data_IF_473887806642
#
_entry.id   IF_473887806642
#
_cell.length_a   1.000
_cell.length_b   1.000
_cell.length_c   1.000
_cell.angle_alpha   90.00
_cell.angle_beta   90.00
_cell.angle_gamma   90.00
#
_symmetry.space_group_name_H-M   'P 1'
#
loop_
_entity.id
_entity.type
_entity.pdbx_description
1 polymer ?
#
# COMPACT_ATOMS: atom_id res chain seq x y z
N UNK A 1 15.66 -50.63 12.62
CA UNK A 1 15.17 -49.88 11.20
C UNK A 1 14.80 -48.44 11.51
N UNK A 2 15.47 -46.84 11.99
CA UNK A 2 14.72 -46.01 12.37
C UNK A 2 13.48 -46.02 11.35
N UNK A 3 11.99 -45.41 11.44
CA UNK A 3 11.42 -45.45 10.67
C UNK A 3 11.44 -43.84 10.16
N UNK A 4 10.91 -43.73 8.61
CA UNK A 4 11.40 -42.09 8.31
C UNK A 4 10.32 -41.81 8.76
N UNK A 5 10.34 -40.68 9.12
CA UNK A 5 9.87 -39.49 9.20
C UNK A 5 8.89 -39.18 7.82
N UNK A 6 7.40 -39.08 7.95
CA UNK A 6 6.60 -38.51 7.28
C UNK A 6 6.52 -37.13 6.37
N UNK A 7 7.10 -36.94 5.34
CA UNK A 7 6.90 -35.77 4.84
C UNK A 7 5.63 -35.28 3.95
N UNK A 8 5.43 -33.89 4.33
CA UNK A 8 4.38 -33.21 3.88
C UNK A 8 4.29 -33.48 2.09
N UNK A 9 3.54 -33.66 1.21
CA UNK A 9 3.66 -33.47 0.24
C UNK A 9 4.43 -31.85 -0.41
N UNK A 10 3.91 -31.29 -0.22
CA UNK A 10 4.63 -29.69 -0.01
C UNK A 10 6.09 -29.93 -0.41
N UNK A 11 6.40 -30.61 0.94
CA UNK A 11 7.92 -30.15 0.77
C UNK A 11 8.84 -31.22 0.36
N UNK A 12 7.99 -32.42 -0.23
CA UNK A 12 8.88 -33.22 -1.22
C UNK A 12 8.43 -32.75 -3.15
N UNK A 13 7.85 -31.90 -3.28
CA UNK A 13 7.47 -31.36 -4.28
C UNK A 13 8.46 -29.99 -4.34
N UNK A 14 8.88 -29.55 -3.41
CA UNK A 14 9.81 -28.59 -3.01
C UNK A 14 11.33 -28.85 -3.27
N UNK A 15 11.45 -29.97 -2.91
CA UNK A 15 12.93 -31.08 -2.26
C UNK A 15 13.19 -31.37 -4.33
N UNK A 16 11.98 -32.05 -4.77
CA UNK A 16 12.51 -32.48 -6.05
C UNK A 16 12.82 -31.29 -6.89
N UNK A 17 11.78 -29.99 -7.02
CA UNK A 17 12.55 -28.73 -7.90
C UNK A 17 13.28 -28.36 -7.04
N UNK A 18 14.46 -28.40 -5.96
CA UNK A 18 15.29 -27.83 -5.15
C UNK A 18 16.30 -28.39 -4.60
N UNK A 19 17.00 -29.17 -5.70
CA UNK A 19 17.98 -30.17 -4.94
C UNK A 19 19.06 -29.69 -3.99
N UNK A 20 19.26 -30.45 -2.93
CA UNK A 20 20.31 -29.51 -2.29
C UNK A 20 21.79 -30.20 -2.51
N UNK A 21 22.63 -28.93 -2.93
CA UNK A 21 23.99 -29.82 -3.24
C UNK A 21 24.86 -29.18 -2.02
N UNK A 22 25.71 -30.24 -1.86
CA UNK A 22 27.06 -30.46 -0.62
C UNK A 22 28.40 -30.57 -0.93
N UNK A 23 29.21 -29.88 -0.78
CA UNK A 23 30.21 -30.13 -0.97
C UNK A 23 31.91 -30.22 -0.06
N UNK A 24 32.13 -30.90 0.05
CA UNK A 24 33.35 -30.60 1.20
C UNK A 24 34.48 -30.14 1.11
N UNK A 25 35.13 -29.14 1.84
CA UNK A 25 36.15 -28.38 1.43
C UNK A 25 36.87 -28.01 3.08
N UNK A 26 38.45 -28.11 2.52
CA UNK A 26 39.47 -27.81 3.57
C UNK A 26 38.70 -26.56 4.10
N UNK A 27 38.74 -26.91 5.77
CA UNK A 27 38.15 -25.67 7.17
C UNK A 27 39.32 -24.40 6.57
N UNK A 28 40.22 -24.24 6.29
CA UNK A 28 40.74 -22.94 5.73
C UNK A 28 39.85 -22.17 4.46
N UNK A 29 39.54 -23.00 3.45
CA UNK A 29 38.82 -22.46 2.47
C UNK A 29 37.42 -22.27 2.82
N UNK A 30 36.52 -22.60 4.08
CA UNK A 30 35.29 -22.45 4.70
C UNK A 30 35.30 -21.26 4.93
N UNK A 31 36.76 -20.88 6.06
CA UNK A 31 36.56 -19.70 6.61
C UNK A 31 37.18 -18.69 5.63
N UNK A 32 37.45 -18.64 4.68
CA UNK A 32 37.84 -17.71 3.28
C UNK A 32 36.68 -17.47 2.94
N UNK A 33 35.75 -18.47 2.12
CA UNK A 33 34.88 -18.32 1.91
C UNK A 33 34.03 -17.72 2.97
N UNK A 34 33.45 -17.60 4.09
CA UNK A 34 32.87 -16.82 5.04
C UNK A 34 32.73 -15.86 4.87
N UNK A 35 34.46 -15.48 4.98
CA UNK A 35 35.01 -14.23 5.54
C UNK A 35 34.31 -12.81 4.31
N UNK A 36 34.91 -13.72 2.59
CA UNK A 36 34.09 -13.07 1.11
C UNK A 36 32.87 -12.77 1.61
N UNK A 37 31.95 -13.96 1.48
CA UNK A 37 30.53 -13.76 2.20
C UNK A 37 29.95 -12.53 2.95
N UNK A 38 30.71 -12.73 4.51
CA UNK A 38 30.58 -11.30 5.14
C UNK A 38 30.73 -10.03 4.51
N UNK A 39 31.91 -9.75 3.66
CA UNK A 39 32.80 -8.17 3.59
C UNK A 39 31.31 -7.64 2.44
N UNK A 40 31.46 -8.63 1.45
CA UNK A 40 30.35 -8.72 0.41
C UNK A 40 28.96 -8.46 0.82
N UNK A 41 28.41 -9.28 2.07
CA UNK A 41 27.21 -8.99 2.58
C UNK A 41 26.61 -10.27 1.43
N UNK A 42 26.65 -10.93 1.01
CA UNK A 42 26.32 -12.20 0.13
C UNK A 42 25.80 -13.47 1.03
N UNK A 43 24.40 -14.03 0.47
CA UNK A 43 24.55 -14.94 0.96
C UNK A 43 25.11 -16.53 0.63
N UNK A 44 25.51 -17.71 0.52
CA UNK A 44 26.42 -18.46 -0.43
C UNK A 44 25.16 -18.65 -1.38
N UNK A 45 24.08 -19.12 -1.52
CA UNK A 45 23.06 -18.94 -1.95
C UNK A 45 23.18 -17.68 -3.46
N UNK A 46 23.24 -16.59 -3.03
CA UNK A 46 23.35 -15.48 -4.05
C UNK A 46 24.81 -15.64 -4.73
N UNK A 47 25.53 -16.09 -3.99
CA UNK A 47 27.21 -15.94 -4.50
C UNK A 47 27.12 -17.05 -5.62
N UNK A 48 26.26 -18.11 -5.89
CA UNK A 48 26.39 -18.85 -6.24
C UNK A 48 25.47 -19.05 -7.94
N UNK A 49 24.39 -17.83 -7.11
CA UNK A 49 23.32 -16.85 -8.35
C UNK A 49 24.02 -16.43 -9.55
N UNK A 50 24.86 -15.86 -8.49
CA UNK A 50 26.04 -14.75 -9.61
C UNK A 50 27.08 -15.42 -10.18
N UNK A 51 27.24 -16.06 -9.74
CA UNK A 51 28.59 -17.19 -10.22
C UNK A 51 28.07 -17.61 -11.46
N UNK A 52 26.69 -18.21 -11.61
CA UNK A 52 26.22 -18.72 -12.70
C UNK A 52 25.06 -17.65 -13.46
N UNK A 53 25.34 -16.65 -13.35
CA UNK A 53 25.45 -15.53 -13.80
C UNK A 53 23.48 -15.87 -13.85
N UNK A 54 22.87 -16.13 -12.99
CA UNK A 54 21.21 -16.24 -12.97
C UNK A 54 20.83 -14.57 -12.19
N UNK A 55 21.70 -14.14 -11.68
CA UNK A 55 21.33 -12.64 -10.90
C UNK A 55 22.87 -11.66 -10.92
N UNK A 56 22.63 -10.65 -10.89
CA UNK A 56 23.57 -9.12 -11.31
C UNK A 56 24.07 -9.02 -9.65
N UNK A 57 25.75 -8.99 -9.37
CA UNK A 57 26.34 -8.13 -8.71
C UNK A 57 25.51 -6.69 -8.14
N UNK A 58 25.31 -6.77 -6.68
CA UNK A 58 24.57 -5.58 -6.60
C UNK A 58 22.75 -5.73 -6.25
N UNK A 59 22.31 -7.01 -6.33
CA UNK A 59 21.19 -7.46 -6.02
C UNK A 59 20.29 -7.17 -4.71
N UNK A 60 20.92 -6.54 -3.66
CA UNK A 60 20.28 -6.62 -2.71
C UNK A 60 20.28 -4.99 -2.26
N UNK A 61 21.20 -3.90 -2.61
CA UNK A 61 21.70 -2.95 -2.73
C UNK A 61 20.26 -2.00 -3.69
N UNK A 62 19.88 -2.57 -4.98
CA UNK A 62 18.97 -2.43 -5.96
C UNK A 62 17.77 -2.58 -5.16
N UNK A 63 17.62 -4.04 -4.74
CA UNK A 63 16.09 -4.52 -4.04
C UNK A 63 15.63 -3.48 -2.79
N UNK A 64 16.55 -2.56 -2.28
CA UNK A 64 16.43 -1.85 -1.04
C UNK A 64 16.03 -0.75 -1.55
N UNK A 65 16.62 -0.16 -2.96
CA UNK A 65 16.28 1.24 -3.42
C UNK A 65 14.92 0.90 -4.17
N UNK A 66 15.28 -0.18 -5.28
CA UNK A 66 13.82 -0.41 -5.48
C UNK A 66 12.40 -0.83 -4.48
N UNK A 67 12.45 -1.10 -3.64
CA UNK A 67 11.47 -1.57 -2.95
C UNK A 67 11.19 -0.26 -2.31
N UNK A 68 12.06 0.64 -1.94
CA UNK A 68 11.31 2.04 -1.38
C UNK A 68 10.84 3.12 -2.45
N UNK A 69 11.34 2.95 -3.78
CA UNK A 69 10.92 3.76 -4.54
C UNK A 69 9.72 3.11 -5.15
N UNK A 70 9.25 2.26 -4.74
CA UNK A 70 8.14 1.31 -6.03
C UNK A 70 7.02 1.92 -4.49
N UNK A 71 7.13 1.60 -3.51
CA UNK A 71 6.80 2.35 -1.95
C UNK A 71 6.39 3.52 -2.29
N UNK A 72 7.00 4.07 -2.22
CA UNK A 72 7.06 6.11 -2.57
C UNK A 72 5.91 6.15 -3.61
N UNK A 73 5.94 5.73 -4.49
CA UNK A 73 5.57 5.87 -6.13
C UNK A 73 3.71 5.28 -5.73
N UNK A 74 3.73 4.02 -5.35
CA UNK A 74 2.75 3.84 -4.95
C UNK A 74 1.86 4.64 -3.61
N UNK A 75 2.49 4.96 -2.40
CA UNK A 75 1.56 5.86 -2.18
C UNK A 75 1.45 7.54 -2.82
N UNK A 76 2.42 8.07 -3.22
CA UNK A 76 2.05 9.06 -4.03
C UNK A 76 0.81 8.74 -5.19
N UNK A 77 0.79 7.58 -5.76
CA UNK A 77 -0.47 7.67 -6.58
C UNK A 77 -1.42 7.56 -6.19
N UNK A 78 -1.33 6.49 -4.91
CA UNK A 78 -2.94 6.29 -4.40
C UNK A 78 -3.25 7.68 -3.24
N UNK A 79 -2.36 8.26 -3.14
CA UNK A 79 -2.66 9.92 -2.07
C UNK A 79 -3.32 10.93 -3.54
N UNK A 80 -2.77 10.93 -4.61
CA UNK A 80 -3.42 11.78 -5.77
C UNK A 80 -4.53 11.76 -6.57
N UNK A 81 -4.77 10.17 -6.31
CA UNK A 81 -6.02 9.41 -6.64
C UNK A 81 -6.78 10.21 -6.32
N UNK A 82 -6.59 9.79 -4.36
CA UNK A 82 -7.45 10.07 -3.51
C UNK A 82 -7.92 11.57 -3.63
N UNK A 83 -6.62 12.58 -3.45
CA UNK A 83 -6.90 13.81 -3.64
C UNK A 83 -7.89 14.02 -4.58
N UNK A 84 -7.45 14.04 -6.06
CA UNK A 84 -8.29 13.94 -6.80
C UNK A 84 -9.60 13.49 -7.02
N UNK A 85 -10.13 12.56 -6.37
CA UNK A 85 -11.53 12.05 -6.14
C UNK A 85 -12.08 12.49 -5.15
N UNK A 86 -11.47 12.94 -3.88
CA UNK A 86 -12.30 12.97 -2.89
C UNK A 86 -11.59 14.57 -1.87
N UNK A 87 -11.19 15.26 -2.80
CA UNK A 87 -10.39 16.63 -2.15
C UNK A 87 -11.84 17.50 -2.23
N UNK A 88 -12.21 18.04 -0.88
CA UNK A 88 -13.22 18.65 -0.98
C UNK A 88 -12.43 20.49 -1.00
N UNK A 89 -12.44 21.16 -1.39
CA UNK A 89 -11.78 22.50 -1.92
C UNK A 89 -13.01 24.04 -1.91
N UNK A 90 -12.10 25.07 -1.60
CA UNK A 90 -13.12 26.25 -1.69
C UNK A 90 -12.13 27.70 -2.39
N UNK A 91 -12.63 28.77 -2.81
CA UNK A 91 -11.76 29.77 -2.86
C UNK A 91 -11.65 30.52 -2.03
N UNK A 92 -10.10 30.88 -1.40
CA UNK A 92 -10.38 32.07 -0.82
C UNK A 92 -10.87 33.31 -1.35
N UNK A 93 -11.41 33.87 -0.34
CA UNK A 93 -12.43 35.27 -0.90
C UNK A 93 -11.49 36.19 -0.95
N UNK A 94 -10.47 36.61 -0.55
CA UNK A 94 -9.41 37.36 -0.72
C UNK A 94 -8.79 37.41 -2.17
N UNK A 95 -8.02 36.31 -2.09
CA UNK A 95 -6.88 35.95 -3.01
C UNK A 95 -7.69 34.55 -4.35
N UNK A 96 -8.31 34.41 -4.22
CA UNK A 96 -8.98 33.30 -4.95
C UNK A 96 -8.05 32.24 -5.74
N UNK A 97 -7.38 32.11 -4.44
CA UNK A 97 -6.45 30.45 -4.46
C UNK A 97 -7.31 29.31 -3.95
N UNK A 98 -7.12 28.89 -4.14
CA UNK A 98 -8.00 26.86 -3.96
C UNK A 98 -7.33 26.97 -1.91
N UNK A 99 -8.63 26.72 -1.42
CA UNK A 99 -8.05 26.05 0.09
C UNK A 99 -8.64 24.53 0.22
N UNK A 100 -7.81 23.82 0.63
CA UNK A 100 -8.18 22.51 0.63
C UNK A 100 -8.94 22.36 2.26
N UNK A 101 -10.49 21.56 2.17
CA UNK A 101 -11.00 21.64 3.23
C UNK A 101 -10.55 20.33 4.13
N UNK A 102 -9.80 20.77 5.09
CA UNK A 102 -9.58 19.63 6.31
C UNK A 102 -10.46 19.04 7.03
N UNK A 103 -10.66 17.93 7.06
CA UNK A 103 -11.58 16.93 8.25
C UNK A 103 -10.95 17.75 9.91
N UNK A 104 -12.39 18.00 10.25
CA UNK A 104 -12.40 18.30 11.80
C UNK A 104 -11.64 20.41 12.02
N UNK A 105 -11.63 20.57 10.82
CA UNK A 105 -11.19 21.91 10.86
C UNK A 105 -12.16 23.19 11.50
N UNK A 106 -11.54 24.13 11.93
CA UNK A 106 -13.02 25.16 12.32
C UNK A 106 -14.20 25.25 11.01
N UNK A 107 -13.41 25.58 9.63
CA UNK A 107 -14.11 25.66 8.38
C UNK A 107 -15.24 24.18 7.98
N UNK A 108 -14.46 23.29 8.28
CA UNK A 108 -15.41 22.23 8.14
C UNK A 108 -16.69 21.92 8.99
N UNK A 109 -16.24 22.43 10.74
CA UNK A 109 -17.44 22.34 11.64
C UNK A 109 -18.30 23.69 10.80
N UNK A 110 -17.85 24.75 10.65
CA UNK A 110 -18.69 25.89 10.12
C UNK A 110 -19.89 25.28 9.00
N UNK A 111 -19.48 24.76 8.36
CA UNK A 111 -19.70 23.95 6.87
C UNK A 111 -21.49 22.99 7.68
N UNK A 112 -20.81 22.14 8.47
CA UNK A 112 -21.70 20.68 8.90
C UNK A 112 -22.56 22.07 9.71
N UNK A 113 -22.18 23.07 10.39
CA UNK A 113 -23.40 23.82 11.59
C UNK A 113 -24.51 24.93 10.05
N UNK A 114 -23.83 25.14 9.00
CA UNK A 114 -24.56 25.79 8.13
C UNK A 114 -25.57 24.80 7.22
N UNK A 115 -24.98 23.23 7.41
CA UNK A 115 -26.03 22.49 6.02
C UNK A 115 -27.39 22.17 7.25
N UNK A 116 -26.69 21.75 8.47
CA UNK A 116 -28.05 21.62 9.96
C UNK A 116 -29.24 22.66 10.03
N UNK A 117 -28.74 23.62 9.72
CA UNK A 117 -29.36 25.49 10.09
C UNK A 117 -30.34 24.97 8.79
N UNK A 118 -29.70 24.89 7.73
CA UNK A 118 -30.43 25.16 6.04
C UNK A 118 -31.44 23.41 6.27
N UNK A 119 -31.39 22.79 7.14
CA UNK A 119 -32.30 21.36 7.17
C UNK A 119 -31.95 20.53 5.90
N UNK A 120 -30.61 20.60 5.21
CA UNK A 120 -30.32 19.20 4.70
C UNK A 120 -30.39 18.20 5.11
N UNK A 121 -31.06 17.25 4.67
CA UNK A 121 -31.11 15.91 5.02
C UNK A 121 -31.19 14.81 3.73
N UNK A 122 -30.92 13.74 4.15
CA UNK A 122 -30.73 12.35 3.33
C UNK A 122 -32.33 12.43 2.67
N UNK A 123 -31.75 11.80 1.02
CA UNK A 123 -33.36 11.79 0.46
C UNK A 123 -34.35 10.77 1.10
N UNK A 124 -33.72 9.53 1.67
CA UNK A 124 -34.47 8.90 2.24
C UNK A 124 -35.24 9.16 3.27
N UNK A 125 -34.56 10.09 4.35
CA UNK A 125 -34.94 11.00 5.22
C UNK A 125 -36.22 12.08 4.64
N UNK A 126 -36.35 12.25 3.51
CA UNK A 126 -37.48 13.66 3.20
C UNK A 126 -38.32 12.72 2.63
N UNK A 127 -38.32 11.48 1.85
CA UNK A 127 -39.20 10.85 1.29
C UNK A 127 -39.95 10.28 3.01
N UNK A 128 -39.38 9.98 3.80
CA UNK A 128 -39.82 9.37 4.79
C UNK A 128 -40.63 10.52 5.37
N UNK A 129 -40.38 12.20 5.68
CA UNK A 129 -40.87 12.79 6.11
C UNK A 129 -42.19 13.02 5.24
N UNK A 130 -42.20 13.21 3.93
CA UNK A 130 -43.32 13.06 3.39
C UNK A 130 -44.64 12.06 3.34
N UNK A 131 -44.05 10.47 3.58
CA UNK A 131 -44.20 9.61 3.97
C UNK A 131 -45.84 10.30 4.86
N UNK A 132 -44.91 10.71 5.93
CA UNK A 132 -45.91 10.94 7.80
C UNK A 132 -46.76 12.37 7.06
N UNK A 133 -46.62 12.96 5.54
CA UNK A 133 -47.91 14.14 5.96
C UNK A 133 -46.52 15.70 6.26
N UNK A 134 -45.56 15.63 6.73
CA UNK A 134 -44.23 16.60 6.87
C UNK A 134 -43.78 17.06 5.95
N UNK A 135 -44.68 18.11 5.06
CA UNK A 135 -43.27 18.86 4.38
C UNK A 135 -42.17 19.12 4.13
N UNK A 136 -40.91 19.10 3.68
CA UNK A 136 -39.86 19.11 4.24
C UNK A 136 -39.30 20.90 3.79
N UNK A 137 -38.47 21.15 4.61
CA UNK A 137 -38.14 22.61 5.04
C UNK A 137 -37.13 23.15 3.72
N UNK A 138 -36.94 22.30 2.96
CA UNK A 138 -36.38 23.26 1.57
C UNK A 138 -37.02 22.49 0.46
N UNK A 139 -37.18 23.35 -0.60
CA UNK A 139 -37.38 22.85 -2.20
C UNK A 139 -35.98 22.01 -2.39
N UNK A 140 -36.46 20.52 -2.96
CA UNK A 140 -35.18 19.30 -3.27
C UNK A 140 -35.08 19.84 -4.79
N UNK A 141 -33.97 21.14 -4.76
CA UNK A 141 -33.42 21.17 -6.23
C UNK A 141 -32.53 19.54 -6.60
N UNK A 142 -33.61 19.05 -7.33
CA UNK A 142 -32.95 18.23 -8.02
C UNK A 142 -32.06 18.87 -8.91
N UNK A 143 -30.82 19.24 -9.27
CA UNK A 143 -29.73 19.20 -10.26
C UNK A 143 -28.85 18.42 -10.62
N UNK A 144 -29.52 17.46 -11.66
CA UNK A 144 -28.93 16.64 -12.33
C UNK A 144 -27.23 16.73 -12.17
N UNK A 145 -26.56 17.00 -10.87
CA UNK A 145 -24.80 16.99 -11.11
C UNK A 145 -24.51 15.41 -11.13
N UNK A 146 -24.14 15.11 -12.78
CA UNK A 146 -23.09 14.38 -13.45
C UNK A 146 -22.06 14.84 -13.82
#
# INVERSE_FOLDING_TARGET
MTKKRHKPPSRIRYQENNPTVSVRMPRAWKEEFNKYLKETHLTAGDFFRIAFRKQKKNYKKVRSEVHQNGLNEGFHNGYEKARKNYRIWYYCAFCKKEIDLLPNSNEHRDIIEYIKEKGWIHETCAKRRQSQGVQPPYEYHRKDYL
#
